data_IF_904917185710
#
_entry.id   IF_904917185710
#
_cell.length_a   1.000
_cell.length_b   1.000
_cell.length_c   1.000
_cell.angle_alpha   90.00
_cell.angle_beta   90.00
_cell.angle_gamma   90.00
#
_symmetry.space_group_name_H-M   'P 1'
#
loop_
_entity.id
_entity.type
_entity.pdbx_description
1 polymer ?
#
# COMPACT_ATOMS: atom_id res chain seq x y z
N UNK A 1 17.08 -66.34 -44.35
CA UNK A 1 15.78 -65.95 -43.23
C UNK A 1 15.89 -65.58 -42.34
N UNK A 2 16.54 -64.05 -42.56
CA UNK A 2 15.55 -62.68 -41.45
C UNK A 2 15.92 -63.00 -39.72
N UNK A 3 16.11 -61.75 -39.92
CA UNK A 3 16.94 -60.87 -38.74
C UNK A 3 15.51 -60.36 -37.75
N UNK A 4 16.14 -60.79 -36.37
CA UNK A 4 15.46 -59.90 -35.21
C UNK A 4 15.35 -58.68 -35.19
N UNK A 5 14.80 -57.47 -35.18
CA UNK A 5 15.18 -56.23 -34.90
C UNK A 5 14.27 -56.13 -33.20
N UNK A 6 14.88 -55.84 -32.70
CA UNK A 6 13.83 -55.13 -30.84
C UNK A 6 13.60 -53.38 -30.79
N UNK A 7 13.38 -53.01 -31.16
CA UNK A 7 12.99 -51.86 -30.85
C UNK A 7 13.35 -50.91 -29.66
N UNK A 8 14.21 -50.19 -29.39
CA UNK A 8 14.14 -49.30 -28.38
C UNK A 8 13.48 -48.03 -28.58
N UNK A 9 12.33 -48.10 -27.49
CA UNK A 9 11.21 -47.06 -27.12
C UNK A 9 11.90 -46.09 -26.83
N UNK A 10 12.65 -45.27 -27.10
CA UNK A 10 12.80 -44.06 -26.23
C UNK A 10 11.50 -42.91 -25.67
N UNK A 11 10.62 -43.14 -24.93
CA UNK A 11 9.92 -42.48 -24.31
C UNK A 11 10.20 -41.21 -23.81
N UNK A 12 10.61 -40.38 -24.77
CA UNK A 12 10.84 -38.74 -24.56
C UNK A 12 9.31 -38.15 -23.71
N UNK A 13 9.54 -38.29 -22.87
CA UNK A 13 9.03 -37.35 -21.84
C UNK A 13 8.88 -35.55 -22.57
N UNK A 14 7.93 -35.51 -23.08
CA UNK A 14 8.31 -33.82 -23.35
C UNK A 14 7.48 -33.61 -21.98
N UNK A 15 7.97 -33.14 -21.24
CA UNK A 15 7.43 -32.11 -19.83
C UNK A 15 7.44 -30.67 -20.75
N UNK A 16 6.09 -30.63 -21.42
CA UNK A 16 5.81 -28.78 -21.57
C UNK A 16 5.54 -28.55 -20.45
N UNK A 17 6.45 -27.75 -20.23
CA UNK A 17 6.24 -26.70 -19.09
C UNK A 17 5.35 -25.70 -19.76
N UNK A 18 3.96 -25.47 -19.60
CA UNK A 18 2.64 -25.00 -19.93
C UNK A 18 3.22 -23.63 -19.66
N UNK A 19 3.97 -22.63 -20.26
CA UNK A 19 4.70 -21.30 -19.84
C UNK A 19 3.18 -20.46 -19.49
N UNK A 20 3.62 -20.06 -18.46
CA UNK A 20 1.81 -19.05 -18.02
C UNK A 20 2.31 -17.42 -18.98
N UNK A 21 1.93 -18.05 -19.88
CA UNK A 21 1.96 -16.55 -21.01
C UNK A 21 0.51 -15.36 -20.86
N UNK A 22 1.02 -14.36 -21.03
CA UNK A 22 -0.43 -13.74 -20.64
C UNK A 22 -1.55 -13.94 -21.91
N UNK A 23 -2.89 -13.78 -20.57
CA UNK A 23 -4.22 -14.29 -21.21
C UNK A 23 -4.60 -12.62 -21.81
N UNK A 24 -5.27 -12.96 -22.68
CA UNK A 24 -6.13 -11.63 -23.33
C UNK A 24 -6.57 -11.15 -22.18
N UNK A 25 -7.01 -9.67 -21.80
CA UNK A 25 -7.25 -8.64 -20.68
C UNK A 25 -8.94 -9.50 -20.36
N UNK A 26 -9.29 -9.88 -19.43
CA UNK A 26 -10.34 -10.12 -18.75
C UNK A 26 -11.15 -8.76 -18.86
N UNK A 27 -12.41 -8.85 -19.92
CA UNK A 27 -13.02 -7.43 -20.13
C UNK A 27 -13.58 -7.32 -18.72
N UNK A 28 -13.43 -5.98 -17.80
CA UNK A 28 -14.40 -5.20 -16.63
C UNK A 28 -14.98 -6.13 -16.73
N UNK A 29 -15.88 -6.64 -15.52
CA UNK A 29 -16.77 -7.75 -15.12
C UNK A 29 -18.55 -6.23 -15.23
N UNK A 30 -19.15 -6.69 -15.78
CA UNK A 30 -20.19 -6.28 -15.76
C UNK A 30 -20.27 -5.04 -14.56
N UNK A 31 -20.62 -3.49 -14.64
CA UNK A 31 -20.89 -2.86 -13.11
C UNK A 31 -21.69 -3.65 -12.39
N UNK A 32 -21.84 -3.81 -10.88
CA UNK A 32 -22.68 -4.52 -10.51
C UNK A 32 -23.80 -3.39 -10.33
N UNK A 33 -24.95 -3.62 -10.55
CA UNK A 33 -26.26 -2.68 -10.23
C UNK A 33 -26.00 -1.68 -9.64
N UNK A 34 -25.54 -0.40 -10.24
CA UNK A 34 -24.99 0.42 -9.29
C UNK A 34 -26.60 1.59 -9.06
N UNK A 35 -27.37 0.99 -9.47
CA UNK A 35 -28.77 1.80 -10.00
C UNK A 35 -29.41 1.54 -8.56
N UNK A 36 -29.24 0.32 -7.86
CA UNK A 36 -30.23 -0.07 -6.80
C UNK A 36 -29.28 -0.74 -6.20
N UNK A 37 -28.88 0.32 -4.71
CA UNK A 37 -28.83 -0.26 -3.54
C UNK A 37 -29.35 -1.60 -3.28
N UNK A 38 -28.79 -2.82 -2.24
CA UNK A 38 -29.45 -3.60 -1.63
C UNK A 38 -30.47 -3.28 -0.74
N UNK A 39 -31.86 -3.30 -0.81
CA UNK A 39 -32.51 -2.84 0.27
C UNK A 39 -32.21 -3.05 1.87
N UNK A 40 -31.95 -4.48 1.90
CA UNK A 40 -31.18 -4.34 2.86
C UNK A 40 -29.72 -3.57 4.00
N UNK A 41 -29.02 -3.19 2.83
CA UNK A 41 -27.95 -2.44 2.85
C UNK A 41 -28.51 -0.96 2.95
N UNK A 42 -29.73 -0.46 2.36
CA UNK A 42 -30.25 0.31 2.39
C UNK A 42 -31.21 1.16 3.90
N UNK A 43 -31.65 -0.45 4.30
CA UNK A 43 -31.94 0.04 5.68
C UNK A 43 -31.17 -0.27 6.43
N UNK A 44 -30.43 -0.49 6.58
CA UNK A 44 -29.05 -0.98 7.48
C UNK A 44 -28.31 0.66 8.07
N UNK A 45 -28.00 1.12 6.72
CA UNK A 45 -27.37 2.67 6.68
C UNK A 45 -29.11 4.15 7.34
N UNK A 46 -29.61 3.67 6.75
CA UNK A 46 -30.81 4.42 7.68
C UNK A 46 -31.29 4.29 9.42
N UNK A 47 -30.85 3.42 9.72
CA UNK A 47 -30.79 2.86 10.81
C UNK A 47 -29.24 3.29 11.67
N UNK A 48 -28.26 3.11 11.19
CA UNK A 48 -27.35 3.94 11.53
C UNK A 48 -26.80 5.11 11.87
N UNK A 49 -28.15 5.93 10.67
CA UNK A 49 -27.97 7.23 10.28
C UNK A 49 -28.65 7.76 11.83
N UNK A 50 -30.04 6.90 11.88
CA UNK A 50 -30.40 6.77 13.24
C UNK A 50 -30.12 6.81 14.55
N UNK A 51 -29.09 6.36 14.81
CA UNK A 51 -28.81 5.74 16.08
C UNK A 51 -27.41 6.31 15.98
N UNK A 52 -26.70 7.16 15.33
CA UNK A 52 -25.70 8.34 15.18
C UNK A 52 -26.71 9.64 16.12
N UNK A 53 -27.12 9.52 15.26
CA UNK A 53 -28.08 11.12 15.34
C UNK A 53 -28.59 11.18 16.82
N UNK A 54 -29.59 9.68 17.29
CA UNK A 54 -29.46 9.64 18.86
C UNK A 54 -28.63 9.83 19.81
N UNK A 55 -27.27 9.66 19.59
CA UNK A 55 -26.34 9.82 20.55
C UNK A 55 -25.87 11.06 21.13
N UNK A 56 -27.01 11.43 21.95
CA UNK A 56 -27.33 13.18 22.13
C UNK A 56 -26.19 13.01 23.19
N UNK A 57 -25.63 12.72 24.07
CA UNK A 57 -24.50 13.46 24.61
C UNK A 57 -23.01 13.44 24.45
N UNK A 58 -22.94 12.88 22.98
CA UNK A 58 -21.58 13.29 22.03
C UNK A 58 -22.15 15.03 21.09
N UNK A 59 -23.49 14.84 20.93
CA UNK A 59 -23.75 16.55 20.31
C UNK A 59 -23.83 17.50 21.50
N UNK A 60 -24.22 16.96 22.90
CA UNK A 60 -25.11 18.59 23.32
C UNK A 60 -23.77 18.63 24.47
N UNK A 61 -22.86 17.56 25.28
CA UNK A 61 -21.78 17.69 25.97
C UNK A 61 -20.95 18.46 25.73
N UNK A 62 -20.33 19.83 26.15
CA UNK A 62 -19.42 20.53 26.05
C UNK A 62 -17.98 19.46 26.33
N UNK A 63 -18.06 18.62 27.18
CA UNK A 63 -17.13 17.68 27.68
C UNK A 63 -17.56 16.33 28.09
N UNK A 64 -16.94 15.87 26.68
CA UNK A 64 -17.38 14.25 26.48
C UNK A 64 -16.41 13.21 27.09
N UNK A 65 -15.85 13.44 28.07
CA UNK A 65 -15.35 12.79 29.09
C UNK A 65 -16.16 11.80 29.76
N UNK A 66 -17.70 12.42 29.80
CA UNK A 66 -18.08 11.40 30.72
C UNK A 66 -19.36 10.89 29.54
N UNK A 67 -19.38 10.98 28.25
CA UNK A 67 -20.05 10.04 27.51
C UNK A 67 -19.78 8.85 27.46
N UNK A 68 -20.64 8.03 26.48
CA UNK A 68 -20.21 6.41 26.66
C UNK A 68 -19.01 6.32 25.26
N UNK A 69 -18.19 5.91 26.72
CA UNK A 69 -16.79 5.48 25.57
C UNK A 69 -16.50 4.14 25.87
N UNK A 70 -16.43 3.03 24.79
CA UNK A 70 -15.63 1.57 24.74
C UNK A 70 -13.89 1.90 24.81
N UNK A 71 -13.39 0.62 25.03
CA UNK A 71 -11.98 0.45 24.44
C UNK A 71 -12.25 -0.84 23.71
N UNK A 72 -11.92 -0.68 22.39
CA UNK A 72 -11.93 -2.29 22.11
C UNK A 72 -10.80 -2.66 21.18
N UNK A 73 -10.63 -4.19 21.45
CA UNK A 73 -9.34 -4.72 21.25
C UNK A 73 -9.70 -5.11 19.52
N UNK A 74 -8.24 -4.77 18.75
CA UNK A 74 -8.68 -5.72 17.51
C UNK A 74 -7.69 -7.00 17.76
N UNK A 75 -8.61 -7.99 17.54
CA UNK A 75 -8.16 -9.38 17.70
C UNK A 75 -8.36 -9.93 16.55
N UNK A 76 -6.86 -9.64 15.44
CA UNK A 76 -7.20 -9.99 13.64
C UNK A 76 -7.14 -11.23 13.55
N UNK A 77 -6.60 -12.32 14.21
CA UNK A 77 -7.27 -13.64 14.42
C UNK A 77 -8.75 -14.10 14.62
N UNK A 78 -9.85 -13.25 15.36
CA UNK A 78 -11.26 -13.48 15.04
C UNK A 78 -12.05 -12.48 14.07
N UNK A 79 -11.28 -11.54 13.69
CA UNK A 79 -11.95 -10.52 13.12
C UNK A 79 -12.21 -10.77 11.68
N UNK A 80 -10.25 -11.18 11.20
CA UNK A 80 -10.43 -11.67 9.40
C UNK A 80 -11.40 -12.03 9.16
N UNK A 81 -11.90 -11.79 8.19
CA UNK A 81 -13.28 -12.55 7.71
C UNK A 81 -13.55 -12.03 6.10
N UNK A 82 -13.32 -12.12 5.23
CA UNK A 82 -12.92 -11.96 4.06
C UNK A 82 -14.15 -13.32 2.99
N UNK A 83 -14.89 -12.94 2.35
CA UNK A 83 -16.38 -13.72 1.62
C UNK A 83 -15.19 -13.73 0.17
N UNK A 84 -14.53 -13.09 -0.23
CA UNK A 84 -14.11 -13.03 -1.71
C UNK A 84 -12.44 -12.40 -1.08
N UNK A 85 -11.45 -13.66 -1.44
CA UNK A 85 -9.88 -13.36 -1.05
C UNK A 85 -9.11 -13.95 -2.03
N UNK A 86 -8.20 -13.13 -2.71
CA UNK A 86 -6.91 -14.06 -3.63
C UNK A 86 -6.13 -14.60 -2.69
N UNK A 87 -5.85 -14.79 -1.77
CA UNK A 87 -4.73 -15.56 -0.93
C UNK A 87 -3.19 -14.60 -1.10
N UNK A 88 -3.84 -13.61 -1.66
CA UNK A 88 -1.82 -12.61 -1.76
C UNK A 88 -2.32 -11.19 -1.06
N UNK A 89 -1.63 -11.08 -0.06
CA UNK A 89 -1.56 -10.10 0.98
C UNK A 89 -1.02 -9.16 0.93
N UNK A 90 -1.27 -7.84 0.86
CA UNK A 90 -0.55 -6.63 0.86
C UNK A 90 0.02 -6.18 2.26
N UNK A 91 1.36 -6.03 2.21
CA UNK A 91 1.72 -5.46 3.38
C UNK A 91 2.17 -3.74 3.18
N UNK A 92 1.54 -3.31 4.47
CA UNK A 92 1.88 -1.78 4.28
C UNK A 92 3.19 -1.81 5.28
N UNK A 93 4.27 -1.15 4.42
CA UNK A 93 5.16 -0.83 5.95
C UNK A 93 5.35 0.74 5.91
N UNK A 94 4.79 1.35 7.15
CA UNK A 94 4.64 2.50 6.87
C UNK A 94 4.32 3.27 8.82
N UNK A 95 4.17 4.77 8.71
CA UNK A 95 4.05 5.20 10.07
C UNK A 95 2.73 5.04 11.03
N UNK A 96 2.39 3.71 11.78
CA UNK A 96 1.02 3.23 12.38
C UNK A 96 1.45 3.27 13.87
N UNK A 97 1.53 4.19 14.50
CA UNK A 97 1.87 4.55 15.52
C UNK A 97 0.35 4.28 16.70
N UNK A 98 -0.81 4.24 15.77
CA UNK A 98 -2.12 3.81 16.35
C UNK A 98 -2.65 3.37 14.87
N UNK A 99 -3.95 3.27 14.91
CA UNK A 99 -4.76 2.57 13.63
C UNK A 99 -6.09 3.60 13.58
N UNK A 100 -6.02 4.26 12.56
CA UNK A 100 -6.83 5.17 12.64
C UNK A 100 -8.47 4.60 12.56
N UNK A 101 -9.52 5.85 12.67
CA UNK A 101 -11.23 5.05 12.82
C UNK A 101 -11.97 4.84 11.70
N UNK A 102 -11.25 4.97 10.74
CA UNK A 102 -10.98 4.58 8.95
C UNK A 102 -11.12 2.49 9.40
N UNK A 103 -10.12 2.36 10.04
CA UNK A 103 -9.44 0.76 10.45
C UNK A 103 -10.50 -0.36 10.86
N UNK A 104 -11.51 0.56 12.01
CA UNK A 104 -12.62 -0.05 12.24
C UNK A 104 -13.52 -0.70 11.38
N UNK A 105 -14.02 -0.32 10.34
CA UNK A 105 -14.90 -0.31 9.01
C UNK A 105 -14.22 -1.69 8.53
N UNK A 106 -13.35 -1.94 8.39
CA UNK A 106 -11.62 -2.53 7.26
C UNK A 106 -11.73 -3.82 7.81
N UNK A 107 -11.40 -4.10 9.89
CA UNK A 107 -10.93 -4.46 10.70
C UNK A 107 -11.27 -6.13 10.20
N UNK A 108 -12.15 -6.63 9.57
CA UNK A 108 -12.59 -7.98 8.79
C UNK A 108 -11.56 -8.15 7.45
N UNK A 109 -10.74 -6.95 7.45
CA UNK A 109 -9.62 -7.31 6.06
C UNK A 109 -8.13 -7.40 6.92
N UNK A 110 -7.87 -6.60 7.83
CA UNK A 110 -6.55 -6.74 8.65
C UNK A 110 -6.46 -8.43 9.21
N UNK A 111 -5.70 -9.26 8.53
CA UNK A 111 -4.51 -10.10 8.54
C UNK A 111 -3.57 -9.82 9.71
N UNK A 112 -3.25 -8.67 10.01
CA UNK A 112 -2.23 -8.82 11.17
C UNK A 112 -1.53 -7.21 11.32
N UNK A 113 -1.84 -6.74 12.28
CA UNK A 113 -0.50 -5.39 12.67
C UNK A 113 0.28 -6.27 13.35
N UNK A 114 1.82 -5.08 13.14
CA UNK A 114 3.18 -5.66 13.14
C UNK A 114 3.71 -4.94 13.45
N UNK A 115 4.89 -4.60 15.02
CA UNK A 115 5.72 -3.88 15.28
C UNK A 115 7.01 -4.46 15.95
N UNK A 116 8.02 -3.85 15.17
CA UNK A 116 9.37 -4.27 15.80
C UNK A 116 10.05 -3.83 16.84
N UNK A 117 10.17 -4.19 18.05
CA UNK A 117 10.82 -4.42 19.49
C UNK A 117 12.14 -4.01 19.39
N UNK A 118 12.42 -3.31 20.99
CA UNK A 118 13.82 -2.70 20.68
C UNK A 118 15.02 -3.88 20.87
N UNK A 119 14.55 -5.50 20.52
CA UNK A 119 15.66 -6.43 20.57
C UNK A 119 15.58 -6.67 19.21
N UNK A 120 14.50 -5.90 18.17
CA UNK A 120 14.80 -6.09 16.72
C UNK A 120 13.88 -7.08 16.25
N UNK A 121 12.99 -7.84 17.50
CA UNK A 121 11.93 -9.17 16.61
C UNK A 121 10.49 -8.21 16.67
N UNK A 122 9.85 -9.37 15.58
CA UNK A 122 9.20 -8.52 15.54
C UNK A 122 7.59 -9.24 15.68
N UNK A 123 6.49 -8.53 16.23
CA UNK A 123 5.76 -8.98 17.10
C UNK A 123 4.11 -8.30 16.91
N UNK A 124 3.23 -9.31 17.26
CA UNK A 124 1.94 -8.36 16.78
C UNK A 124 1.54 -7.23 18.14
N UNK A 125 0.93 -6.63 17.63
CA UNK A 125 0.48 -5.10 18.28
C UNK A 125 -0.32 -5.60 19.01
N UNK A 126 -0.46 -5.90 20.45
CA UNK A 126 -1.67 -5.46 21.24
C UNK A 126 -2.61 -4.11 21.06
N UNK A 127 -3.32 -3.80 20.18
CA UNK A 127 -3.77 -2.36 19.90
C UNK A 127 -5.54 -2.69 20.36
N UNK A 128 -5.96 -1.68 21.11
CA UNK A 128 -7.69 -1.10 21.24
C UNK A 128 -7.71 -0.04 20.89
N UNK A 129 -9.24 -0.08 19.91
CA UNK A 129 -9.20 1.60 19.68
C UNK A 129 -10.27 1.87 21.47
N UNK A 130 -9.74 3.57 21.32
CA UNK A 130 -11.11 4.41 22.42
C UNK A 130 -11.88 4.68 21.20
N UNK A 131 -12.84 4.47 21.41
CA UNK A 131 -14.34 5.54 20.78
C UNK A 131 -15.71 5.40 21.56
N UNK A 132 -15.99 6.12 20.76
CA UNK A 132 -17.78 6.38 21.44
C UNK A 132 -18.23 4.87 20.88
N UNK A 133 -19.18 4.07 21.83
CA UNK A 133 -19.66 3.02 21.73
C UNK A 133 -20.56 2.85 20.58
N UNK A 134 -21.45 3.59 20.16
CA UNK A 134 -22.45 3.78 19.25
C UNK A 134 -21.31 4.10 17.92
N UNK A 135 -20.56 4.97 17.73
CA UNK A 135 -19.85 4.63 16.80
C UNK A 135 -19.05 3.82 16.30
N UNK A 136 -18.36 3.30 17.04
CA UNK A 136 -17.62 2.01 17.26
C UNK A 136 -18.46 0.91 16.84
N UNK A 137 -20.03 0.49 17.50
CA UNK A 137 -20.78 -0.39 16.80
C UNK A 137 -21.01 0.02 15.27
N UNK A 138 -21.73 1.12 15.02
CA UNK A 138 -21.79 1.27 13.76
C UNK A 138 -21.11 1.05 12.34
N UNK A 139 -19.74 1.97 12.46
CA UNK A 139 -18.91 1.06 11.89
C UNK A 139 -18.05 -0.22 11.73
N UNK A 140 -18.20 -0.82 12.58
CA UNK A 140 -18.05 -2.85 13.13
C UNK A 140 -19.53 -3.01 12.07
N UNK A 141 -20.70 -2.60 12.39
CA UNK A 141 -21.37 -3.02 11.16
C UNK A 141 -21.19 -3.27 9.64
N UNK A 142 -20.39 -2.23 9.25
CA UNK A 142 -20.16 -2.35 7.62
C UNK A 142 -18.89 -2.63 7.93
N UNK A 143 -18.09 -3.65 8.26
CA UNK A 143 -17.07 -4.52 8.46
C UNK A 143 -17.25 -6.06 8.28
N UNK A 144 -18.71 -6.32 6.97
CA UNK A 144 -19.15 -7.57 6.43
C UNK A 144 -17.67 -8.22 6.13
N UNK A 145 -17.76 -9.18 5.86
CA UNK A 145 -17.34 -10.73 5.37
C UNK A 145 -17.38 -9.99 3.82
N UNK A 146 -18.48 -9.17 2.84
CA UNK A 146 -18.56 -8.74 1.66
C UNK A 146 -18.16 -7.26 1.88
N UNK A 147 -17.24 -6.82 0.53
CA UNK A 147 -16.56 -5.53 0.41
C UNK A 147 -17.45 -4.61 0.24
N UNK A 148 -18.30 -3.93 1.12
CA UNK A 148 -19.17 -2.44 0.82
C UNK A 148 -18.12 -1.19 0.42
N UNK A 149 -18.16 -0.47 -0.75
CA UNK A 149 -17.63 0.35 -1.01
C UNK A 149 -17.44 1.76 -0.10
N UNK A 150 -16.81 2.21 0.15
CA UNK A 150 -17.04 3.95 0.80
C UNK A 150 -18.10 4.36 1.03
N UNK A 151 -18.19 4.61 -0.86
CA UNK A 151 -18.98 6.18 -1.32
C UNK A 151 -20.70 5.42 -0.92
N UNK A 152 -20.73 4.20 -0.82
CA UNK A 152 -22.22 3.65 -0.53
C UNK A 152 -22.80 4.35 1.04
N UNK A 153 -21.48 4.19 1.73
CA UNK A 153 -22.13 4.72 2.92
C UNK A 153 -21.89 6.18 3.36
N UNK A 154 -21.54 7.34 1.98
CA UNK A 154 -21.91 8.44 2.13
C UNK A 154 -22.40 9.05 3.00
N UNK A 155 -24.08 8.82 2.81
CA UNK A 155 -25.03 9.12 4.05
C UNK A 155 -24.51 9.21 5.79
N UNK A 156 -23.32 8.65 6.01
CA UNK A 156 -23.49 8.03 6.89
C UNK A 156 -22.21 9.40 7.65
N UNK A 157 -21.75 10.11 6.29
CA UNK A 157 -20.53 11.37 6.61
C UNK A 157 -21.08 12.56 7.35
N UNK A 158 -21.90 12.91 7.20
CA UNK A 158 -22.40 14.28 7.87
C UNK A 158 -23.08 13.83 9.20
N UNK A 159 -23.85 13.27 9.10
CA UNK A 159 -24.31 12.75 11.07
C UNK A 159 -23.00 12.15 11.94
N UNK A 160 -21.83 11.37 11.51
CA UNK A 160 -20.90 10.86 12.22
C UNK A 160 -20.18 12.56 12.09
N UNK A 161 -20.12 13.53 11.53
CA UNK A 161 -19.12 14.62 11.90
C UNK A 161 -19.83 15.06 12.69
N UNK A 162 -21.28 15.69 12.69
CA UNK A 162 -22.20 16.39 13.12
C UNK A 162 -21.76 15.86 14.89
N UNK A 163 -22.15 14.77 15.13
CA UNK A 163 -21.86 14.25 16.39
C UNK A 163 -20.80 13.86 17.03
N UNK A 164 -19.87 13.47 16.35
CA UNK A 164 -18.46 12.89 16.78
C UNK A 164 -17.90 13.93 16.56
N UNK A 165 -17.68 14.78 15.31
CA UNK A 165 -16.88 16.07 14.94
C UNK A 165 -15.52 15.35 14.52
N UNK A 166 -14.19 15.49 14.71
CA UNK A 166 -12.70 15.16 14.24
C UNK A 166 -13.01 14.45 15.71
N UNK A 167 -13.34 13.06 15.71
CA UNK A 167 -13.76 12.46 17.36
C UNK A 167 -11.95 12.00 17.16
N UNK A 168 -10.90 12.25 16.43
CA UNK A 168 -9.57 12.21 17.17
C UNK A 168 -8.55 12.85 16.05
N UNK A 169 -7.55 13.29 16.82
CA UNK A 169 -6.26 13.64 16.83
C UNK A 169 -5.77 12.71 16.35
N UNK A 170 -5.67 11.12 16.58
CA UNK A 170 -5.42 9.33 16.48
C UNK A 170 -5.58 8.96 15.00
N UNK A 171 -5.96 9.80 13.84
CA UNK A 171 -6.14 9.90 12.61
C UNK A 171 -4.23 10.51 12.09
N UNK A 172 -3.40 10.67 13.12
CA UNK A 172 -2.08 11.28 12.94
C UNK A 172 -1.39 10.09 12.34
N UNK A 173 -1.12 10.11 11.46
CA UNK A 173 0.01 9.15 10.91
C UNK A 173 0.16 8.86 9.36
N UNK A 174 1.37 9.11 8.75
CA UNK A 174 1.67 9.14 6.92
C UNK A 174 0.79 7.88 6.23
N UNK A 175 1.09 6.48 7.66
CA UNK A 175 0.56 5.16 7.37
C UNK A 175 -1.17 5.10 6.98
N UNK A 176 -1.76 6.43 8.04
CA UNK A 176 -3.21 6.11 7.52
C UNK A 176 -4.04 6.28 6.55
N UNK A 177 -3.17 7.41 5.48
CA UNK A 177 -3.79 7.48 4.42
C UNK A 177 -3.21 6.22 3.11
N UNK A 178 -2.11 5.85 3.81
CA UNK A 178 -1.70 4.80 2.69
C UNK A 178 -2.74 3.70 3.05
N UNK A 179 -2.81 3.23 3.92
CA UNK A 179 -4.31 2.27 4.19
C UNK A 179 -5.05 2.66 3.51
N UNK A 180 -5.81 4.14 3.96
CA UNK A 180 -7.18 4.37 3.14
C UNK A 180 -6.55 4.38 1.24
N UNK A 181 -6.17 4.55 1.28
CA UNK A 181 -5.83 4.55 -0.78
C UNK A 181 -5.84 2.88 -0.98
N UNK A 182 -5.10 1.97 -0.34
CA UNK A 182 -5.17 0.59 -0.81
C UNK A 182 -6.21 -0.14 -0.10
N UNK A 183 -6.90 -0.07 0.79
CA UNK A 183 -7.94 -0.86 1.18
C UNK A 183 -9.41 -0.81 -0.15
N UNK A 184 -9.30 0.86 0.00
CA UNK A 184 -10.56 0.57 -1.02
C UNK A 184 -10.21 0.26 -2.63
N UNK A 185 -9.35 0.75 -2.94
CA UNK A 185 -8.64 0.15 -4.52
C UNK A 185 -8.43 -1.60 -4.65
N UNK A 186 -8.13 -1.93 -3.90
CA UNK A 186 -8.00 -3.34 -3.60
C UNK A 186 -9.06 -4.83 -2.94
N UNK A 187 -10.47 -4.85 -3.06
CA UNK A 187 -11.51 -4.66 -2.49
C UNK A 187 -11.05 -6.59 -2.14
N UNK A 188 -10.16 -7.26 -3.01
CA UNK A 188 -10.00 -9.27 -2.82
C UNK A 188 -8.65 -9.10 -1.90
N UNK A 189 -7.89 -8.11 -1.66
CA UNK A 189 -6.69 -8.05 -0.97
C UNK A 189 -6.76 -8.14 0.48
N UNK A 190 -6.27 -8.77 1.07
CA UNK A 190 -6.39 -8.88 2.62
C UNK A 190 -4.94 -8.15 2.77
N UNK A 191 -5.37 -6.94 3.82
CA UNK A 191 -4.12 -6.22 4.00
C UNK A 191 -3.59 -6.38 5.55
N UNK A 192 -1.91 -6.42 5.79
CA UNK A 192 -1.07 -6.63 7.11
C UNK A 192 -0.48 -5.52 6.99
N UNK A 193 -0.61 -4.83 8.09
CA UNK A 193 -0.33 -3.44 8.66
C UNK A 193 1.47 -3.63 9.55
N UNK A 194 2.41 -2.97 9.10
CA UNK A 194 3.80 -3.00 10.13
C UNK A 194 4.17 -1.53 10.27
N UNK A 195 4.08 -1.01 11.43
CA UNK A 195 4.76 -0.06 11.86
C UNK A 195 6.27 0.16 11.62
N UNK A 196 6.81 1.76 11.69
CA UNK A 196 7.82 1.86 10.35
C UNK A 196 9.30 1.56 11.13
N UNK A 197 10.09 0.72 9.98
CA UNK A 197 11.07 0.10 10.33
C UNK A 197 12.54 1.05 10.46
N UNK A 198 12.03 1.73 11.39
CA UNK A 198 13.34 2.85 11.83
C UNK A 198 14.31 2.36 12.96
N UNK A 199 15.47 2.60 12.55
CA UNK A 199 16.70 2.63 13.86
C UNK A 199 16.79 2.84 15.10
N UNK A 200 16.27 3.81 15.14
CA UNK A 200 15.74 4.54 16.42
C UNK A 200 14.53 3.82 17.04
N UNK A 201 14.10 3.12 17.02
CA UNK A 201 12.78 2.22 17.58
C UNK A 201 13.33 0.97 17.86
N UNK A 202 13.80 0.33 16.90
CA UNK A 202 14.44 -1.46 17.06
C UNK A 202 15.63 -1.63 17.82
N UNK A 203 16.72 -0.43 17.60
CA UNK A 203 17.93 -0.49 17.63
C UNK A 203 18.38 0.86 18.28
N UNK A 204 17.54 1.80 19.18
CA UNK A 204 18.02 3.06 19.87
C UNK A 204 19.18 2.72 20.63
N UNK A 205 20.17 2.22 21.27
CA UNK A 205 21.61 2.25 21.72
C UNK A 205 22.27 1.90 20.23
N UNK A 206 22.06 1.14 19.58
CA UNK A 206 23.03 0.98 19.21
C UNK A 206 23.16 2.07 17.74
N UNK A 207 22.38 2.53 17.56
CA UNK A 207 21.86 3.40 16.45
C UNK A 207 22.66 4.96 17.28
N UNK A 208 22.73 5.21 18.34
CA UNK A 208 23.05 6.41 18.97
C UNK A 208 24.51 6.43 19.56
N UNK A 209 24.74 5.17 19.30
CA UNK A 209 26.08 4.68 19.88
C UNK A 209 27.40 5.63 18.99
N UNK A 210 28.04 6.81 19.13
CA UNK A 210 28.70 7.95 18.02
C UNK A 210 29.93 7.08 17.86
N UNK A 211 30.64 6.08 18.42
CA UNK A 211 31.86 5.40 17.68
C UNK A 211 32.39 5.30 16.51
N UNK A 212 31.20 4.69 16.04
CA UNK A 212 31.59 4.14 14.70
C UNK A 212 32.77 2.66 14.58
N UNK A 213 32.85 2.38 16.08
CA UNK A 213 33.87 1.17 15.93
C UNK A 213 33.12 0.01 15.17
N UNK A 214 34.35 -1.25 14.87
CA UNK A 214 33.35 -2.15 14.01
C UNK A 214 32.18 -3.26 15.13
N UNK A 215 32.81 -3.15 16.42
CA UNK A 215 31.94 -3.72 17.25
C UNK A 215 30.45 -3.02 17.13
N UNK A 216 30.35 -1.95 17.32
CA UNK A 216 29.41 -1.13 17.43
C UNK A 216 28.10 -1.32 15.81
N UNK A 217 29.10 -1.09 14.67
CA UNK A 217 28.23 -1.40 13.29
C UNK A 217 28.02 -3.19 13.99
N UNK A 218 28.65 -3.54 13.92
CA UNK A 218 28.37 -5.21 13.93
C UNK A 218 27.07 -5.62 14.99
N UNK A 219 26.62 -4.93 16.14
CA UNK A 219 25.43 -5.17 17.23
C UNK A 219 24.34 -4.41 16.50
N UNK A 220 24.65 -3.21 15.86
CA UNK A 220 23.51 -2.59 14.61
C UNK A 220 23.26 -3.50 13.75
N UNK A 221 24.11 -4.17 12.85
CA UNK A 221 23.84 -5.34 11.74
C UNK A 221 23.12 -6.79 12.04
N UNK A 222 23.54 -7.13 13.45
CA UNK A 222 22.51 -8.27 13.89
C UNK A 222 21.58 -7.87 14.23
N UNK A 223 20.74 -6.65 14.65
CA UNK A 223 19.52 -6.17 15.06
C UNK A 223 18.86 -6.36 13.76
N UNK A 224 19.33 -5.60 12.63
CA UNK A 224 19.21 -5.25 11.70
C UNK A 224 18.90 -7.16 10.64
N UNK A 225 19.81 -7.70 10.77
CA UNK A 225 19.39 -9.07 10.73
C UNK A 225 18.19 -10.03 11.04
N UNK A 226 18.30 -9.39 12.05
CA UNK A 226 17.02 -10.19 13.41
C UNK A 226 15.42 -9.70 12.99
N UNK A 227 15.26 -8.19 12.57
CA UNK A 227 14.52 -7.86 11.94
C UNK A 227 14.49 -8.04 10.63
N UNK A 228 14.95 -8.61 9.32
CA UNK A 228 14.95 -9.73 8.43
C UNK A 228 14.52 -10.66 8.87
N UNK A 229 14.80 -11.42 9.53
CA UNK A 229 14.43 -13.04 9.85
C UNK A 229 12.96 -13.05 10.07
N UNK A 230 12.94 -12.31 11.30
CA UNK A 230 11.21 -11.71 11.45
C UNK A 230 10.26 -10.97 10.36
N UNK A 231 10.43 -10.60 9.40
CA UNK A 231 9.99 -9.91 8.11
C UNK A 231 9.72 -11.21 7.35
N UNK A 232 10.76 -11.88 7.12
CA UNK A 232 10.97 -13.22 6.24
C UNK A 232 9.65 -14.29 6.68
N UNK A 233 9.50 -14.67 7.84
CA UNK A 233 8.58 -15.14 8.76
C UNK A 233 7.30 -15.01 8.42
N UNK A 234 7.15 -13.61 9.16
CA UNK A 234 5.49 -12.72 8.62
C UNK A 234 5.16 -12.94 7.02
N UNK A 235 6.30 -12.68 6.26
CA UNK A 235 5.85 -12.64 4.70
C UNK A 235 5.29 -13.72 4.54
N UNK A 236 6.06 -15.02 4.99
CA UNK A 236 5.55 -16.25 4.64
C UNK A 236 4.35 -16.27 5.02
N UNK A 237 4.25 -16.53 6.68
CA UNK A 237 3.13 -16.83 7.72
C UNK A 237 1.57 -16.09 6.75
N UNK A 238 1.57 -14.77 6.67
CA UNK A 238 0.92 -13.77 6.47
C UNK A 238 0.59 -14.06 4.62
N UNK A 239 1.27 -15.18 3.72
CA UNK A 239 1.13 -14.99 2.10
C UNK A 239 1.29 -13.72 1.49
N UNK A 240 1.90 -12.38 2.42
CA UNK A 240 2.54 -11.31 1.50
C UNK A 240 2.80 -11.43 0.01
N UNK A 241 2.53 -10.96 -0.66
CA UNK A 241 3.10 -11.03 -2.27
C UNK A 241 3.09 -9.64 -2.77
N UNK A 242 2.79 -8.82 -1.92
CA UNK A 242 2.11 -7.28 -2.37
C UNK A 242 2.92 -6.65 -1.19
N UNK A 243 3.81 -5.90 -1.36
CA UNK A 243 4.57 -4.58 -0.66
C UNK A 243 3.71 -3.02 -0.93
N UNK A 244 3.66 -2.68 -0.02
CA UNK A 244 3.77 -0.65 -0.09
C UNK A 244 4.63 -0.52 0.90
N UNK A 245 5.70 -0.03 0.42
CA UNK A 245 6.71 1.38 1.12
C UNK A 245 6.73 2.61 0.57
N UNK A 246 6.29 3.61 1.70
CA UNK A 246 5.98 5.40 1.07
C UNK A 246 7.28 5.86 1.89
N UNK A 247 8.28 5.27 2.31
CA UNK A 247 9.55 6.10 3.25
C UNK A 247 10.80 5.06 2.34
N UNK A 248 11.89 5.81 2.77
CA UNK A 248 12.95 5.88 2.49
C UNK A 248 14.43 6.05 3.73
N UNK A 249 15.08 5.43 3.70
CA UNK A 249 16.23 5.46 4.57
C UNK A 249 17.59 5.83 3.94
N UNK A 250 17.66 7.02 4.17
CA UNK A 250 19.06 7.95 3.41
C UNK A 250 20.03 8.14 4.63
N UNK A 251 21.34 8.58 3.80
CA UNK A 251 22.09 9.98 4.72
C UNK A 251 21.15 10.95 5.43
N UNK A 252 20.71 11.74 4.59
CA UNK A 252 19.63 12.39 5.30
C UNK A 252 18.62 12.23 6.17
N UNK A 253 18.07 10.90 6.27
CA UNK A 253 16.98 10.77 7.06
C UNK A 253 17.78 9.96 8.37
N UNK A 254 18.63 9.65 8.19
CA UNK A 254 19.53 9.61 9.44
C UNK A 254 20.27 10.44 10.42
N UNK A 255 21.31 12.04 9.75
CA UNK A 255 20.83 13.01 10.04
C UNK A 255 19.80 13.54 11.23
N UNK A 256 19.00 13.47 10.81
CA UNK A 256 17.39 13.97 11.19
C UNK A 256 17.39 13.04 12.28
N UNK A 257 17.13 11.38 12.23
CA UNK A 257 16.54 10.70 13.25
C UNK A 257 17.84 10.32 14.25
N UNK A 258 19.23 11.11 14.32
CA UNK A 258 20.18 11.20 14.99
C UNK A 258 20.02 12.61 15.54
N UNK A 259 19.44 13.67 15.15
CA UNK A 259 19.71 15.35 15.80
C UNK A 259 18.20 14.93 16.64
N UNK A 260 17.41 14.26 16.19
CA UNK A 260 16.07 14.33 17.15
C UNK A 260 16.12 13.28 18.45
N UNK A 261 16.76 12.28 18.18
CA UNK A 261 16.45 11.06 18.93
C UNK A 261 18.05 10.47 19.73
N UNK A 262 19.40 11.05 19.35
CA UNK A 262 20.34 10.78 20.14
C UNK A 262 21.08 12.13 20.90
N UNK A 263 21.60 11.54 21.94
CA UNK A 263 22.27 12.34 22.70
C UNK A 263 23.42 12.89 21.89
N UNK A 264 24.01 14.20 22.64
CA UNK A 264 25.20 14.53 21.85
C UNK A 264 25.65 14.62 20.63
N UNK A 265 26.93 15.43 20.00
CA UNK A 265 26.63 15.23 18.67
C UNK A 265 26.79 14.74 17.83
N UNK A 266 26.42 15.08 16.70
CA UNK A 266 26.11 14.11 15.49
C UNK A 266 28.06 13.87 15.18
N UNK A 267 27.85 12.39 14.50
CA UNK A 267 28.97 11.68 14.20
C UNK A 267 29.67 11.69 12.30
N UNK A 268 30.17 11.62 12.32
CA UNK A 268 30.87 12.08 10.90
C UNK A 268 29.99 11.51 9.53
N UNK A 269 29.77 11.88 8.60
CA UNK A 269 28.54 11.15 7.82
C UNK A 269 29.23 10.18 7.41
N UNK A 270 30.63 9.63 7.36
CA UNK A 270 30.66 7.86 6.71
C UNK A 270 30.64 7.48 7.96
N UNK A 271 30.86 7.63 9.35
CA UNK A 271 29.43 6.63 10.62
C UNK A 271 28.28 6.78 10.22
N UNK A 272 27.38 7.33 9.86
CA UNK A 272 26.36 7.77 9.78
C UNK A 272 26.13 6.73 8.58
N UNK A 273 26.75 6.49 6.57
CA UNK A 273 26.63 5.58 6.08
C UNK A 273 27.40 4.58 6.57
N UNK A 274 27.97 3.85 7.11
CA UNK A 274 28.48 2.68 7.69
C UNK A 274 26.68 2.35 8.70
N UNK A 275 26.63 2.48 9.20
CA UNK A 275 25.19 2.59 9.98
C UNK A 275 23.87 2.38 9.17
N UNK A 276 24.01 3.39 7.76
CA UNK A 276 22.87 2.96 6.90
C UNK A 276 22.90 1.69 6.66
N UNK A 277 23.92 1.40 6.06
CA UNK A 277 24.55 -0.02 5.15
C UNK A 277 24.24 -1.17 5.91
N UNK A 278 24.12 -1.16 7.51
CA UNK A 278 23.50 -2.15 8.38
C UNK A 278 21.36 -2.52 7.93
N UNK A 279 21.30 -1.38 7.77
CA UNK A 279 19.81 -1.59 7.03
C UNK A 279 19.29 -2.66 5.81
N UNK A 280 20.58 -2.74 5.57
CA UNK A 280 20.70 -3.59 3.80
C UNK A 280 19.65 -5.30 4.02
N UNK A 281 20.03 -5.80 5.49
CA UNK A 281 19.47 -6.97 5.31
C UNK A 281 17.81 -6.84 5.48
N UNK A 282 17.20 -5.72 5.93
CA UNK A 282 15.62 -5.51 6.02
C UNK A 282 15.48 -5.07 4.47
N UNK A 283 16.05 -4.31 3.41
CA UNK A 283 15.64 -3.96 2.20
C UNK A 283 15.80 -5.04 1.34
N UNK A 284 16.50 -6.13 1.55
CA UNK A 284 16.72 -7.66 0.59
C UNK A 284 16.00 -8.01 0.98
N UNK A 285 14.82 -8.49 1.97
CA UNK A 285 13.61 -9.04 2.56
C UNK A 285 12.55 -8.25 1.90
N UNK A 286 12.69 -6.57 2.06
CA UNK A 286 11.23 -6.13 1.14
C UNK A 286 11.34 -6.28 -0.43
N UNK A 287 12.60 -6.52 -1.06
CA UNK A 287 12.98 -5.66 -2.18
C UNK A 287 13.37 -6.89 -3.36
N UNK A 288 14.09 -8.18 -2.58
CA UNK A 288 14.49 -9.26 -3.02
C UNK A 288 13.74 -10.37 -3.05
N UNK A 289 12.60 -10.98 -1.59
CA UNK A 289 12.14 -12.16 -1.56
C UNK A 289 11.26 -12.59 -2.53
N UNK A 290 11.64 -13.83 -3.10
CA UNK A 290 11.25 -14.62 -4.16
C UNK A 290 9.91 -14.11 -4.59
N UNK A 291 8.71 -14.08 -5.13
CA UNK A 291 7.43 -14.21 -5.79
C UNK A 291 6.65 -12.98 -4.59
N UNK A 292 7.15 -11.83 -4.44
CA UNK A 292 6.95 -10.73 -3.40
C UNK A 292 7.07 -9.25 -4.33
N UNK A 293 6.36 -8.56 -4.71
CA UNK A 293 6.67 -6.82 -5.73
C UNK A 293 6.23 -5.92 -4.35
N UNK A 294 7.12 -4.93 -4.92
CA UNK A 294 7.29 -3.93 -4.07
C UNK A 294 7.09 -2.92 -4.75
N UNK A 295 5.79 -1.84 -4.59
CA UNK A 295 5.85 -0.33 -5.01
C UNK A 295 6.51 0.28 -4.11
N UNK A 296 7.45 1.40 -4.24
CA UNK A 296 8.24 1.92 -3.22
C UNK A 296 8.12 3.82 -3.86
N UNK A 297 7.75 4.38 -2.89
CA UNK A 297 8.18 5.76 -2.84
C UNK A 297 9.49 6.38 -3.65
N UNK A 298 9.41 6.49 -4.61
CA UNK A 298 10.70 7.60 -5.20
C UNK A 298 10.86 8.73 -4.36
N UNK A 299 12.71 9.06 -4.67
CA UNK A 299 12.82 10.40 -4.04
C UNK A 299 13.98 10.79 -5.00
N UNK A 300 13.94 12.37 -4.76
CA UNK A 300 15.23 12.65 -5.75
C UNK A 300 16.98 12.51 -5.00
N UNK A 301 17.04 11.07 -5.41
CA UNK A 301 18.59 10.24 -4.82
C UNK A 301 19.53 10.72 -5.96
N UNK A 302 20.55 11.43 -5.20
CA UNK A 302 21.73 11.79 -6.01
C UNK A 302 22.78 11.35 -6.37
N UNK A 303 22.81 10.30 -5.45
CA UNK A 303 23.94 8.92 -5.43
C UNK A 303 23.96 7.32 -4.93
N UNK A 304 24.27 6.51 -5.88
CA UNK A 304 23.93 5.61 -4.71
C UNK A 304 24.74 5.29 -3.33
N UNK A 305 25.76 6.25 -3.34
CA UNK A 305 26.34 6.44 -1.76
C UNK A 305 25.47 6.84 -0.34
N UNK A 306 24.90 7.82 -0.60
CA UNK A 306 24.07 8.56 0.61
C UNK A 306 22.42 7.83 -0.05
N UNK A 307 22.08 7.26 -1.02
CA UNK A 307 20.86 6.85 -1.06
C UNK A 307 20.66 5.46 -1.34
N UNK A 308 21.53 4.49 -1.36
CA UNK A 308 21.38 3.00 -1.33
C UNK A 308 19.88 2.44 -1.84
N UNK A 309 19.43 2.60 -0.94
CA UNK A 309 18.51 1.72 -1.36
C UNK A 309 17.03 2.50 -1.86
N UNK A 310 17.01 3.59 -2.48
CA UNK A 310 16.25 4.79 -2.85
C UNK A 310 16.73 5.17 -4.45
N UNK A 311 17.85 5.12 -4.66
CA UNK A 311 18.43 4.58 -5.97
C UNK A 311 17.69 3.51 -6.90
N UNK A 312 18.12 3.40 -8.20
CA UNK A 312 17.75 2.10 -9.02
C UNK A 312 19.01 1.41 -9.28
N UNK A 313 18.43 -0.01 -8.41
CA UNK A 313 19.42 -0.82 -8.35
C UNK A 313 19.22 -2.40 -8.98
N UNK A 314 19.84 -3.10 -9.96
CA UNK A 314 19.73 -4.55 -10.44
C UNK A 314 19.47 -5.48 -9.28
N UNK A 315 20.05 -5.35 -7.86
CA UNK A 315 19.54 -5.80 -6.79
C UNK A 315 18.47 -6.14 -6.19
N UNK A 316 17.46 -5.37 -6.77
CA UNK A 316 16.19 -5.10 -6.12
C UNK A 316 15.21 -5.31 -7.32
N UNK A 317 15.54 -6.66 -8.29
CA UNK A 317 14.50 -6.96 -9.59
C UNK A 317 13.23 -6.69 -8.84
N UNK A 318 12.47 -6.74 -7.51
CA UNK A 318 11.31 -7.12 -7.65
C UNK A 318 10.20 -5.62 -7.19
N UNK A 319 11.27 -4.54 -6.99
CA UNK A 319 10.80 -3.43 -6.75
C UNK A 319 10.96 -2.41 -7.88
N UNK A 320 9.83 -1.81 -7.57
CA UNK A 320 9.56 -0.05 -8.47
C UNK A 320 9.15 1.31 -7.96
N UNK A 321 10.14 1.43 -8.13
CA UNK A 321 10.19 3.01 -7.82
C UNK A 321 9.27 4.06 -8.78
N UNK A 322 8.22 4.68 -7.13
CA UNK A 322 7.05 5.44 -7.73
C UNK A 322 7.39 7.43 -8.02
N UNK A 323 6.91 7.63 -8.95
CA UNK A 323 7.44 9.10 -9.20
C UNK A 323 5.68 9.55 -9.10
N UNK A 324 5.48 10.48 -9.40
CA UNK A 324 4.22 11.06 -9.75
C UNK A 324 4.30 12.33 -10.90
N UNK A 325 2.84 12.72 -11.50
CA UNK A 325 3.29 13.45 -12.37
C UNK A 325 1.83 14.03 -12.47
N UNK A 326 0.87 14.96 -12.39
CA UNK A 326 -0.43 15.60 -12.41
C UNK A 326 -1.18 16.24 -13.89
N UNK A 327 -1.92 15.60 -14.16
CA UNK A 327 -2.54 16.25 -15.48
C UNK A 327 -4.02 16.02 -15.39
N UNK A 328 -4.74 16.89 -15.77
CA UNK A 328 -5.99 16.53 -16.01
C UNK A 328 -6.64 15.79 -17.27
N UNK A 329 -5.94 16.19 -18.00
CA UNK A 329 -6.22 15.20 -19.16
C UNK A 329 -4.39 14.81 -19.91
N UNK A 330 -4.16 13.51 -19.38
CA UNK A 330 -2.74 13.24 -19.97
C UNK A 330 -2.39 12.87 -21.28
N UNK A 331 -3.20 13.04 -21.77
CA UNK A 331 -3.34 12.36 -23.79
C UNK A 331 -3.13 10.80 -23.05
N UNK A 332 -2.62 9.93 -22.66
CA UNK A 332 -2.02 9.13 -22.69
C UNK A 332 -3.24 8.05 -22.99
N UNK A 333 -2.63 6.54 -23.30
CA UNK A 333 -4.05 5.74 -23.53
C UNK A 333 -3.42 4.62 -22.61
N UNK A 334 -3.76 3.95 -22.38
CA UNK A 334 -4.04 2.44 -21.40
C UNK A 334 -2.38 1.60 -21.08
N UNK A 335 -1.56 1.78 -22.31
CA UNK A 335 -0.22 1.67 -22.06
C UNK A 335 0.71 2.13 -21.72
N UNK A 336 0.64 3.82 -21.64
CA UNK A 336 1.42 4.98 -21.20
C UNK A 336 1.70 5.48 -22.32
N UNK A 337 1.20 5.04 -23.74
CA UNK A 337 1.25 5.61 -24.94
C UNK A 337 0.45 6.89 -25.41
N UNK A 338 1.55 8.27 -26.01
CA UNK A 338 0.59 9.12 -26.28
C UNK A 338 1.88 10.42 -26.44
N UNK A 339 1.43 11.74 -25.76
CA UNK A 339 2.72 13.11 -25.84
C UNK A 339 3.09 13.27 -24.74
N UNK A 340 3.98 12.73 -24.04
CA UNK A 340 4.65 13.29 -23.01
C UNK A 340 5.57 14.55 -22.80
N UNK A 341 5.41 15.05 -24.07
CA UNK A 341 6.12 16.22 -23.68
C UNK A 341 5.96 17.67 -23.03
N UNK A 342 4.55 17.05 -22.70
CA UNK A 342 4.30 18.55 -21.74
C UNK A 342 3.80 17.78 -20.09
N UNK A 343 4.67 16.31 -19.96
CA UNK A 343 4.44 15.70 -18.91
C UNK A 343 5.31 16.65 -18.01
N UNK A 344 5.24 16.50 -16.90
CA UNK A 344 6.48 16.49 -15.88
C UNK A 344 6.43 15.72 -14.99
N UNK A 345 7.33 14.55 -14.51
CA UNK A 345 7.41 13.91 -13.52
C UNK A 345 8.40 14.37 -12.20
N UNK A 346 7.94 13.97 -10.95
CA UNK A 346 9.02 14.29 -9.92
C UNK A 346 8.85 12.74 -9.19
N UNK A 347 10.13 12.51 -8.91
CA UNK A 347 11.48 13.41 -8.52
C UNK A 347 11.68 13.21 -10.13
N UNK A 348 13.47 13.32 -10.47
CA UNK A 348 13.71 13.10 -11.38
C UNK A 348 13.52 11.44 -12.65
N UNK A 349 14.03 11.30 -13.81
CA UNK A 349 14.01 10.35 -14.36
C UNK A 349 14.60 9.25 -14.24
N UNK A 350 15.53 9.89 -13.74
CA UNK A 350 16.94 9.27 -13.57
C UNK A 350 16.97 8.03 -12.04
N UNK A 351 15.90 8.56 -11.19
CA UNK A 351 15.13 7.74 -9.10
C UNK A 351 14.73 7.41 -9.79
N UNK A 352 13.06 7.22 -11.20
CA UNK A 352 11.92 6.78 -11.14
C UNK A 352 12.18 5.63 -12.43
N UNK A 353 11.30 4.61 -11.74
CA UNK A 353 10.89 3.56 -12.83
C UNK A 353 9.73 3.51 -13.39
N UNK A 354 8.55 3.98 -12.66
CA UNK A 354 7.34 4.70 -13.55
C UNK A 354 6.88 5.68 -12.54
N UNK A 355 5.78 6.64 -13.20
CA UNK A 355 5.41 7.86 -12.99
C UNK A 355 4.02 7.83 -13.16
N UNK A 356 3.15 7.48 -12.04
CA UNK A 356 1.94 7.74 -11.80
C UNK A 356 0.84 9.21 -11.99
N UNK A 357 -0.39 9.35 -12.90
CA UNK A 357 -0.82 10.37 -12.50
C UNK A 357 -2.13 10.16 -11.51
N UNK A 358 -1.70 11.30 -10.66
CA UNK A 358 -3.45 11.57 -9.69
C UNK A 358 -4.29 11.96 -10.03
N UNK A 359 -4.66 12.20 -11.58
CA UNK A 359 -5.38 13.33 -11.97
C UNK A 359 -5.92 14.58 -11.04
N UNK A 360 -5.03 14.77 -10.44
CA UNK A 360 -5.60 15.83 -9.44
C UNK A 360 -4.35 16.99 -9.58
N UNK A 361 -4.67 18.34 -9.82
CA UNK A 361 -3.46 19.67 -9.62
C UNK A 361 -3.30 19.93 -8.23
N UNK A 362 -1.71 19.81 -8.11
CA UNK A 362 -1.65 20.25 -6.78
C UNK A 362 -1.51 22.08 -6.02
N UNK A 363 -2.37 22.85 -7.29
CA UNK A 363 -2.44 24.01 -6.61
C UNK A 363 -4.13 24.11 -6.29
N UNK A 364 -4.49 24.59 -5.01
CA UNK A 364 -5.39 24.70 -4.36
C UNK A 364 -6.75 25.98 -5.37
N UNK A 365 -7.78 25.17 -5.70
CA UNK A 365 -8.42 24.55 -5.10
C UNK A 365 -8.50 23.14 -4.88
N UNK A 366 -7.26 22.61 -5.90
CA UNK A 366 -7.51 20.89 -6.44
C UNK A 366 -8.09 20.95 -7.28
N UNK A 367 -8.04 21.89 -8.60
CA UNK A 367 -8.85 20.67 -9.21
C UNK A 367 -8.65 19.56 -10.21
N UNK A 368 -9.74 18.61 -10.04
CA UNK A 368 -9.49 17.30 -10.14
C UNK A 368 -10.18 16.85 -11.39
N UNK A 369 -9.72 15.38 -12.32
CA UNK A 369 -10.58 15.12 -14.04
C UNK A 369 -11.78 14.59 -13.41
N UNK A 370 -12.28 13.88 -14.30
CA UNK A 370 -13.07 12.75 -14.10
C UNK A 370 -12.53 11.21 -13.32
N UNK A 371 -11.20 10.89 -13.37
CA UNK A 371 -11.03 9.94 -12.61
C UNK A 371 -9.71 10.08 -11.74
N UNK A 372 -10.32 10.92 -10.63
CA UNK A 372 -8.85 11.08 -9.64
C UNK A 372 -8.24 10.39 -9.05
N UNK A 373 -7.70 10.31 -8.04
CA UNK A 373 -6.88 9.07 -7.14
C UNK A 373 -7.85 9.69 -5.64
N UNK A 374 -8.51 8.60 -5.59
CA UNK A 374 -9.60 8.75 -4.40
C UNK A 374 -9.02 8.26 -2.84
N UNK A 375 -9.26 8.93 -1.57
CA UNK A 375 -9.33 8.50 -0.36
C UNK A 375 -10.39 7.95 0.36
N UNK A 376 -10.47 7.73 1.05
CA UNK A 376 -11.19 7.77 2.72
C UNK A 376 -11.33 8.80 3.24
N UNK A 377 -13.12 9.08 3.92
CA UNK A 377 -12.92 9.97 4.63
C UNK A 377 -12.22 9.20 6.18
N UNK A 378 -12.35 9.70 6.92
CA UNK A 378 -11.33 9.69 8.36
C UNK A 378 -12.52 8.59 9.38
N UNK A 379 -13.20 7.88 8.70
CA UNK A 379 -14.09 7.40 8.76
C UNK A 379 -14.18 5.71 8.24
N UNK A 380 -13.90 6.35 6.97
CA UNK A 380 -14.20 4.80 5.74
C UNK A 380 -15.51 5.05 5.48
N UNK A 381 -16.00 6.12 5.89
CA UNK A 381 -17.59 5.96 5.00
C UNK A 381 -17.97 7.10 4.16
N UNK A 382 -16.58 7.45 3.39
CA UNK A 382 -16.83 8.23 1.91
C UNK A 382 -15.34 8.08 1.41
N UNK A 383 -15.33 8.44 -0.04
CA UNK A 383 -14.64 9.10 -0.71
C UNK A 383 -14.50 10.20 -1.63
N UNK A 384 -13.03 10.60 -1.38
CA UNK A 384 -13.03 11.68 -1.77
C UNK A 384 -11.48 12.09 -2.87
N UNK A 385 -11.46 13.19 -3.58
CA UNK A 385 -10.12 13.17 -4.76
C UNK A 385 -9.04 13.46 -3.31
N UNK A 386 -8.08 13.03 -3.64
CA UNK A 386 -6.95 13.85 -2.60
C UNK A 386 -6.26 14.95 -3.03
N UNK A 387 -6.11 15.68 -1.99
CA UNK A 387 -6.47 16.92 -1.79
C UNK A 387 -4.62 17.43 -2.55
N UNK A 388 -3.18 16.39 -2.38
CA UNK A 388 -2.45 16.80 -3.37
C UNK A 388 -1.66 15.84 -3.82
N UNK A 389 -0.38 15.44 -4.47
CA UNK A 389 0.46 14.61 -4.67
C UNK A 389 1.96 14.69 -4.44
N UNK A 390 1.80 13.53 -3.84
CA UNK A 390 3.26 13.15 -3.48
C UNK A 390 3.27 11.64 -3.68
N UNK A 391 4.52 11.25 -3.94
CA UNK A 391 5.41 9.95 -4.22
C UNK A 391 4.68 8.46 -3.33
N UNK A 392 4.30 9.05 -1.74
CA UNK A 392 3.94 8.05 -1.01
C UNK A 392 2.54 8.01 -1.38
N UNK A 393 2.01 8.46 -2.27
CA UNK A 393 0.46 8.52 -2.56
C UNK A 393 0.49 7.70 -3.36
N UNK A 394 1.40 8.00 -4.46
CA UNK A 394 1.39 6.96 -6.20
C UNK A 394 2.17 5.44 -5.59
N UNK A 395 2.98 5.78 -4.54
CA UNK A 395 3.26 4.13 -4.27
C UNK A 395 2.12 3.27 -4.10
N UNK A 396 0.98 3.75 -3.85
CA UNK A 396 0.05 3.11 -3.08
C UNK A 396 -0.99 2.68 -4.65
N UNK A 397 -0.65 3.47 -5.76
CA UNK A 397 -1.65 3.06 -7.19
C UNK A 397 -0.98 2.61 -7.85
N UNK A 398 0.79 2.25 -8.01
CA UNK A 398 1.38 1.90 -8.18
C UNK A 398 0.97 0.24 -7.67
N UNK A 399 0.94 0.01 -6.46
CA UNK A 399 0.53 -1.48 -6.46
C UNK A 399 -0.69 -1.71 -6.80
N UNK A 400 -2.02 -1.22 -6.97
CA UNK A 400 -2.70 -1.11 -6.74
C UNK A 400 -3.16 -1.40 -8.33
N UNK A 401 -2.22 -0.46 -9.35
CA UNK A 401 -1.72 -1.34 -10.89
C UNK A 401 -1.24 -2.21 -10.99
N UNK A 402 -0.28 -2.78 -10.38
CA UNK A 402 0.41 -4.22 -10.38
C UNK A 402 -0.43 -5.31 -10.15
N UNK A 403 -1.48 -4.74 -9.38
CA UNK A 403 -2.51 -5.94 -8.41
C UNK A 403 -3.39 -6.09 -9.82
N UNK A 404 -3.80 -4.79 -10.55
CA UNK A 404 -4.74 -5.15 -11.32
C UNK A 404 -4.48 -5.91 -12.70
N UNK A 405 -2.95 -5.45 -13.14
CA UNK A 405 -1.97 -6.67 -14.03
C UNK A 405 -1.91 -7.76 -13.70
N UNK A 406 -1.80 -8.00 -12.54
CA UNK A 406 -1.61 -9.31 -11.92
C UNK A 406 -2.68 -10.26 -12.52
N UNK A 407 -4.02 -9.40 -11.98
CA UNK A 407 -5.50 -10.77 -12.11
C UNK A 407 -5.97 -10.44 -12.81
N UNK A 408 -5.89 -9.12 -14.20
CA UNK A 408 -6.48 -9.35 -15.63
C UNK A 408 -5.68 -10.09 -16.56
N UNK A 409 -4.14 -10.43 -16.50
CA UNK A 409 -3.43 -10.69 -17.46
C UNK A 409 -2.97 -12.30 -17.23
N UNK A 410 -2.85 -12.54 -15.97
CA UNK A 410 -1.95 -13.85 -15.13
C UNK A 410 -2.79 -14.74 -14.02
N UNK A 411 -4.11 -14.48 -14.23
CA UNK A 411 -5.06 -14.80 -12.98
C UNK A 411 -4.51 -15.89 -12.00
N UNK A 412 -4.28 -17.02 -12.80
CA UNK A 412 -4.23 -18.34 -12.37
C UNK A 412 -2.60 -18.91 -12.21
N UNK A 413 -1.99 -17.83 -12.14
CA UNK A 413 -0.31 -18.04 -12.26
C UNK A 413 0.29 -17.90 -11.13
N UNK A 414 1.07 -18.54 -10.58
CA UNK A 414 1.55 -18.12 -8.57
C UNK A 414 2.81 -16.74 -9.29
N UNK A 415 2.62 -16.01 -8.38
CA UNK A 415 3.41 -14.69 -8.79
C UNK A 415 5.08 -15.20 -7.90
N UNK A 416 5.69 -15.40 -9.21
CA UNK A 416 7.20 -15.62 -9.47
C UNK A 416 7.89 -14.35 -9.64
N UNK A 417 9.29 -14.42 -9.31
CA UNK A 417 10.23 -13.53 -10.13
C UNK A 417 10.19 -13.03 -11.47
N UNK A 418 9.87 -14.04 -12.45
CA UNK A 418 9.50 -14.01 -13.66
C UNK A 418 8.13 -13.83 -14.30
N UNK A 419 7.62 -13.45 -13.13
CA UNK A 419 5.87 -13.40 -13.46
C UNK A 419 5.77 -11.85 -13.03
N UNK A 420 6.20 -11.39 -12.24
CA UNK A 420 7.07 -10.30 -11.32
C UNK A 420 7.32 -9.53 -12.69
N UNK A 421 8.47 -9.75 -13.27
CA UNK A 421 9.33 -9.14 -14.52
C UNK A 421 8.27 -9.29 -15.76
N UNK A 422 7.73 -10.26 -15.94
CA UNK A 422 6.64 -9.77 -17.20
C UNK A 422 5.58 -8.63 -16.91
N UNK A 423 4.95 -8.76 -15.42
CA UNK A 423 4.15 -7.79 -15.33
C UNK A 423 4.67 -6.31 -15.17
N UNK A 424 5.95 -6.19 -14.93
CA UNK A 424 6.71 -5.50 -15.15
C UNK A 424 6.86 -4.48 -16.21
N UNK A 425 7.23 -5.31 -17.50
CA UNK A 425 6.68 -4.66 -18.78
C UNK A 425 5.05 -4.81 -19.44
N UNK A 426 3.97 -5.37 -19.00
CA UNK A 426 3.14 -4.65 -18.83
C UNK A 426 3.01 -3.16 -18.46
N UNK A 427 3.28 -2.76 -17.04
CA UNK A 427 3.45 -1.89 -16.47
C UNK A 427 4.16 -0.35 -17.13
N UNK A 428 5.52 -0.82 -17.58
CA UNK A 428 6.19 0.24 -18.35
C UNK A 428 6.92 -0.31 -19.80
N UNK A 429 5.79 -0.43 -21.01
CA UNK A 429 6.38 -1.08 -21.87
C UNK A 429 7.10 -0.53 -22.77
N UNK A 430 7.99 -1.30 -23.34
CA UNK A 430 8.75 -0.74 -24.14
C UNK A 430 8.25 -0.14 -26.33
N UNK A 431 7.48 1.04 -25.70
CA UNK A 431 6.77 1.10 -26.93
C UNK A 431 6.71 2.74 -27.03
N UNK A 432 7.10 3.53 -26.11
CA UNK A 432 7.44 5.07 -25.59
C UNK A 432 8.46 5.46 -26.43
N UNK A 433 9.23 5.57 -28.05
CA UNK A 433 10.93 6.08 -28.37
C UNK A 433 11.01 6.94 -28.26
N UNK A 434 10.07 8.28 -27.70
CA UNK A 434 10.42 9.39 -26.89
C UNK A 434 10.54 9.65 -25.48
N UNK A 435 10.87 8.41 -24.57
CA UNK A 435 11.16 8.31 -23.25
C UNK A 435 12.31 7.36 -23.09
N UNK A 436 13.34 7.95 -22.18
CA UNK A 436 14.41 7.08 -21.34
C UNK A 436 14.16 5.67 -21.82
N UNK A 437 15.16 5.28 -21.98
CA UNK A 437 14.97 3.39 -22.61
C UNK A 437 13.53 2.97 -23.59
N UNK A 438 12.95 4.09 -24.33
CA UNK A 438 11.93 3.51 -24.87
C UNK A 438 11.10 3.37 -23.89
N UNK A 439 10.79 3.19 -22.68
CA UNK A 439 9.93 2.88 -21.75
C UNK A 439 8.85 3.57 -21.64
N UNK A 440 7.65 2.98 -21.68
CA UNK A 440 6.41 4.23 -21.34
C UNK A 440 6.33 4.50 -19.74
N UNK A 441 7.20 4.94 -19.33
CA UNK A 441 7.01 5.58 -17.69
C UNK A 441 6.04 6.12 -17.09
N UNK A 442 5.56 6.87 -18.33
CA UNK A 442 4.11 7.93 -17.40
C UNK A 442 3.03 6.87 -18.25
N UNK A 443 2.09 6.88 -16.86
CA UNK A 443 1.17 5.92 -16.89
C UNK A 443 0.41 6.85 -16.28
N UNK A 444 -1.08 6.56 -16.40
CA UNK A 444 -2.46 6.97 -16.72
C UNK A 444 -3.57 6.24 -15.70
N UNK A 445 -3.37 4.98 -14.73
CA UNK A 445 -4.24 3.67 -14.76
C UNK A 445 -5.64 4.29 -14.11
N UNK A 446 -6.09 5.38 -14.00
CA UNK A 446 -7.30 6.23 -12.92
C UNK A 446 -8.29 6.08 -14.31
N UNK A 447 -7.38 6.89 -15.63
CA UNK A 447 -8.17 7.34 -16.49
C UNK A 447 -8.87 5.97 -17.04
N UNK A 448 -8.07 4.81 -17.02
CA UNK A 448 -8.57 3.84 -17.96
C UNK A 448 -8.77 2.62 -16.75
N UNK A 449 -9.37 3.23 -15.68
CA UNK A 449 -9.44 1.69 -15.32
C UNK A 449 -9.45 0.72 -14.23
N UNK A 450 -7.92 1.07 -14.52
CA UNK A 450 -6.89 -0.05 -14.27
C UNK A 450 -6.45 -0.27 -12.66
N UNK A 451 -7.64 -0.42 -12.44
CA UNK A 451 -7.54 -0.73 -10.59
C UNK A 451 -8.83 -1.73 -10.01
N UNK A 452 -8.44 -2.38 -9.06
CA UNK A 452 -8.99 -3.47 -8.56
C UNK A 452 -10.56 -3.52 -8.63
N UNK A 453 -10.82 -2.21 -7.96
CA UNK A 453 -12.17 -1.43 -7.62
C UNK A 453 -13.25 -2.27 -8.84
N UNK A 454 -12.48 -0.79 -9.72
CA UNK A 454 -13.20 -0.69 -11.03
C UNK A 454 -13.12 -2.06 -11.60
N UNK A 455 -12.32 -2.89 -12.00
CA UNK A 455 -12.28 -3.85 -12.97
C UNK A 455 -13.40 -5.25 -12.33
N UNK A 456 -13.45 -5.20 -11.05
CA UNK A 456 -14.25 -5.57 -9.98
C UNK A 456 -15.87 -5.69 -9.98
N UNK A 457 -15.98 -3.98 -10.81
CA UNK A 457 -17.27 -3.35 -10.52
C UNK A 457 -18.01 -2.91 -9.33
N UNK A 458 -16.65 -3.03 -8.28
CA UNK A 458 -17.46 -1.92 -6.91
C UNK A 458 -17.34 -0.49 -6.90
N UNK A 459 -17.01 0.10 -8.13
CA UNK A 459 -16.86 1.06 -7.93
C UNK A 459 -16.86 1.64 -9.70
N UNK A 460 -17.92 2.85 -9.73
CA UNK A 460 -17.59 3.39 -11.12
C UNK A 460 -16.21 4.04 -11.71
N UNK A 461 -15.74 3.73 -13.03
CA UNK A 461 -14.73 4.39 -13.97
C UNK A 461 -14.60 6.14 -12.85
N UNK A 462 -15.45 6.65 -13.37
CA UNK A 462 -15.55 8.23 -12.95
C UNK A 462 -16.26 8.76 -11.79
N UNK A 463 -15.72 9.02 -11.26
CA UNK A 463 -15.87 10.07 -9.91
C UNK A 463 -17.30 10.73 -9.96
N UNK A 464 -18.37 10.89 -9.68
CA UNK A 464 -19.46 11.74 -9.66
C UNK A 464 -19.31 12.33 -8.36
N UNK A 465 -19.18 13.53 -8.24
CA UNK A 465 -19.26 14.44 -6.75
C UNK A 465 -20.21 14.49 -6.07
N UNK A 466 -20.44 14.23 -4.93
CA UNK A 466 -21.71 14.57 -4.33
C UNK A 466 -23.09 15.52 -4.48
#
# INVERSE_FOLDING_TARGET
MTPLRSLFASLALLATSAGCGPSEPVSPDTPRDQGHLDPLLSEQIAQAVADILSDHCFQEQPDKSHCDWGTFPLETSQQFEMSQNTGEAILIVDEFPSLPPRAIRYRNRLKGFFRVDGAGEIGPVQFSWRAPTTLFNVLTRFASPEFIPAETLRPLSAPIQTVYGFYDDENIGHGSLVFSLLVEANPHQPIVLMDSLSFHRFAPEEFCDPSGSPESIARLSTKAQRVASGLRRIIGEQSIRFVNLSSGNTLETLKQDWNARCGGPRPSDDILRAKLNTYAPIVDVLFNTPGVFTAHAAINASNGRDFPFDFPSPAYPNRLLTGYFTALESGLDATGQGNHASLQGWPSPASVDVYMNSGVLPQRPFPYNRTPWLQVDGFGVDIYPVSSTTTSWMAPLTLSRFIHARYSHFPDCELSNGLIASLRDVLVPSSCPAQPGSLCAYQDPLKHGQIEAVRLGYRPREYVEP
#
